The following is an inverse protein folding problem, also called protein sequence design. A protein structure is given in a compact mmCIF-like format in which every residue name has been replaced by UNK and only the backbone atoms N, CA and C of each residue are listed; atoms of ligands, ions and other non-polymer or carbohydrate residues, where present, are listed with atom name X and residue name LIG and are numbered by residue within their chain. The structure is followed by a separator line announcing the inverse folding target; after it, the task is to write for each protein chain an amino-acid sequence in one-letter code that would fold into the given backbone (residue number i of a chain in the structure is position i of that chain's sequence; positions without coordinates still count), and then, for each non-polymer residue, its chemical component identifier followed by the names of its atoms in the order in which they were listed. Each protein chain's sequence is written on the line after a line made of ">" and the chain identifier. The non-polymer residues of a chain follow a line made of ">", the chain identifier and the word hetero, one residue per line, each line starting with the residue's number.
data_IF_325561794970
#
_entry.id   IF_325561794970
#
_cell.length_a   1.000
_cell.length_b   1.000
_cell.length_c   1.000
_cell.angle_alpha   90.00
_cell.angle_beta   90.00
_cell.angle_gamma   90.00
#
_symmetry.space_group_name_H-M   'P 1'
#
loop_
_entity.id
_entity.type
_entity.pdbx_description
1 polymer ?
#
# COMPACT_ATOMS: atom_id res chain seq x y z
N UNK A 1 -13.22 -5.67 -8.06
CA UNK A 1 -12.60 -4.37 -7.94
C UNK A 1 -11.18 -3.40 -7.63
N UNK A 2 -10.44 -4.04 -6.31
CA UNK A 2 -9.18 -3.54 -5.99
C UNK A 2 -8.09 -3.70 -7.17
N UNK A 3 -8.54 -4.91 -8.48
CA UNK A 3 -6.96 -5.25 -9.07
C UNK A 3 -7.19 -4.39 -10.13
N UNK A 4 -8.55 -4.25 -10.95
CA UNK A 4 -8.79 -3.09 -12.18
C UNK A 4 -8.58 -2.09 -11.42
N UNK A 5 -8.82 -1.29 -10.49
CA UNK A 5 -8.33 -0.01 -9.94
C UNK A 5 -6.75 -0.34 -9.95
N UNK A 6 -6.20 -1.37 -9.48
CA UNK A 6 -4.64 -1.33 -9.96
C UNK A 6 -3.92 -1.46 -11.49
N UNK A 7 -4.64 -1.87 -12.23
CA UNK A 7 -4.20 -2.06 -13.86
C UNK A 7 -4.79 -0.48 -14.09
N UNK A 8 -5.90 0.25 -13.94
CA UNK A 8 -6.22 1.05 -14.41
C UNK A 8 -6.13 2.36 -14.00
N UNK A 9 -5.40 2.73 -12.86
CA UNK A 9 -5.41 3.53 -11.85
C UNK A 9 -6.64 4.83 -12.10
N UNK A 10 -7.78 4.07 -11.83
CA UNK A 10 -8.94 4.96 -11.94
C UNK A 10 -10.02 4.03 -11.04
N UNK A 11 -10.48 5.09 -9.74
CA UNK A 11 -11.16 4.80 -8.81
C UNK A 11 -12.60 4.36 -9.26
N UNK A 12 -12.98 3.28 -8.35
CA UNK A 12 -14.23 3.23 -8.23
C UNK A 12 -15.00 2.83 -7.00
N UNK A 13 -16.65 2.77 -7.55
CA UNK A 13 -17.24 2.89 -6.17
C UNK A 13 -18.61 1.76 -6.61
N UNK A 14 -18.74 1.06 -5.82
CA UNK A 14 -19.91 0.41 -5.69
C UNK A 14 -21.38 0.53 -5.90
N UNK A 15 -21.86 0.01 -6.55
CA UNK A 15 -23.60 0.38 -6.69
C UNK A 15 -24.50 -0.37 -5.65
N UNK A 16 -24.03 -1.24 -4.53
CA UNK A 16 -24.52 -1.60 -3.52
C UNK A 16 -23.99 -0.88 -2.07
N UNK A 17 -24.23 0.38 -2.17
CA UNK A 17 -23.79 1.42 -0.89
C UNK A 17 -24.47 1.17 -0.16
N UNK A 18 -25.56 0.46 0.24
CA UNK A 18 -26.68 0.16 1.17
C UNK A 18 -26.26 -1.00 2.06
N UNK A 19 -25.40 -1.95 1.43
CA UNK A 19 -25.34 -3.68 2.18
C UNK A 19 -23.81 -3.65 2.78
N UNK A 20 -23.16 -2.39 2.48
CA UNK A 20 -21.55 -2.67 3.18
C UNK A 20 -21.03 -3.44 2.20
N UNK A 21 -19.49 -3.25 2.71
CA UNK A 21 -18.59 -4.40 2.01
C UNK A 21 -17.81 -4.60 2.46
N UNK A 22 -17.03 -5.78 1.94
CA UNK A 22 -15.87 -6.58 2.11
C UNK A 22 -14.49 -6.45 1.60
N UNK A 23 -13.26 -6.65 2.07
CA UNK A 23 -12.26 -6.74 1.26
C UNK A 23 -11.84 -7.22 -0.05
N UNK A 24 -12.89 -8.20 -0.14
CA UNK A 24 -12.87 -9.20 -1.67
C UNK A 24 -14.08 -8.04 -2.27
N UNK A 25 -15.13 -7.40 -1.68
CA UNK A 25 -15.94 -6.63 -2.71
C UNK A 25 -16.03 -5.15 -1.72
N UNK A 26 -15.31 -4.59 -1.97
CA UNK A 26 -15.36 -2.92 -1.27
C UNK A 26 -16.01 -2.22 -1.80
N UNK A 27 -17.15 -1.19 -1.07
CA UNK A 27 -17.79 0.11 -1.02
C UNK A 27 -16.98 0.89 -2.53
N UNK A 28 -15.29 1.03 -2.15
CA UNK A 28 -15.21 1.85 -3.28
C UNK A 28 -13.46 1.22 -3.14
N UNK A 29 -12.50 1.46 -4.17
CA UNK A 29 -11.22 1.46 -4.45
C UNK A 29 -10.94 2.64 -4.57
N UNK A 30 -9.83 3.31 -4.58
CA UNK A 30 -9.31 4.34 -4.63
C UNK A 30 -7.74 3.82 -4.91
N UNK A 31 -6.87 4.38 -6.04
CA UNK A 31 -5.60 3.75 -6.39
C UNK A 31 -4.62 4.74 -5.46
N UNK A 32 -3.43 4.11 -5.12
CA UNK A 32 -2.78 5.22 -4.62
C UNK A 32 -1.54 5.14 -5.87
N UNK A 33 -1.56 6.62 -5.90
CA UNK A 33 -0.81 7.05 -7.40
C UNK A 33 0.61 7.14 -7.08
N UNK A 34 1.51 7.26 -8.16
CA UNK A 34 2.75 8.26 -8.02
C UNK A 34 3.12 8.14 -9.42
N UNK A 35 2.97 9.20 -9.68
CA UNK A 35 3.41 9.70 -11.33
C UNK A 35 2.64 8.82 -11.81
N UNK A 36 2.41 8.32 -12.60
CA UNK A 36 1.09 7.65 -13.92
C UNK A 36 0.77 6.18 -13.50
N UNK A 37 1.09 5.84 -12.25
CA UNK A 37 1.16 4.67 -11.92
C UNK A 37 0.71 4.28 -10.86
N UNK A 38 -0.56 3.39 -10.78
CA UNK A 38 -1.01 2.69 -9.13
C UNK A 38 -0.32 2.11 -8.37
N UNK A 39 0.27 2.34 -7.32
CA UNK A 39 1.38 1.06 -6.48
C UNK A 39 0.25 0.77 -5.46
N UNK A 40 -0.97 0.77 -5.25
CA UNK A 40 -1.65 0.40 -4.17
C UNK A 40 -2.61 0.94 -4.22
N UNK A 41 -3.93 0.42 -3.19
CA UNK A 41 -5.17 0.83 -3.44
C UNK A 41 -5.82 1.05 -1.92
N UNK A 42 -6.13 2.07 -1.71
CA UNK A 42 -7.56 2.47 -0.51
C UNK A 42 -8.56 1.68 -0.76
N UNK A 43 -8.92 0.10 -0.22
CA UNK A 43 -10.32 -0.36 0.09
C UNK A 43 -11.34 0.01 0.82
N UNK A 44 -12.04 0.90 0.28
CA UNK A 44 -13.35 1.31 1.42
C UNK A 44 -14.08 0.12 1.76
N UNK A 45 -14.35 -0.78 2.85
CA UNK A 45 -15.45 -1.70 3.47
C UNK A 45 -16.98 -1.10 3.80
N UNK A 46 -16.70 0.09 4.58
CA UNK A 46 -17.73 0.69 4.97
C UNK A 46 -17.70 1.69 5.31
N UNK A 47 -18.92 2.70 5.31
CA UNK A 47 -19.01 4.34 5.12
C UNK A 47 -20.21 4.41 6.68
N UNK A 48 -20.04 5.61 6.89
CA UNK A 48 -20.87 6.13 8.32
C UNK A 48 -22.60 5.73 7.75
N UNK A 49 -23.47 5.29 8.65
CA UNK A 49 -24.79 4.45 8.05
C UNK A 49 -25.77 5.92 7.55
N UNK A 50 -25.31 7.17 8.02
CA UNK A 50 -26.13 8.61 7.56
C UNK A 50 -25.62 8.88 6.13
N UNK A 51 -25.16 7.84 5.91
CA UNK A 51 -24.53 8.28 4.32
C UNK A 51 -25.16 8.05 3.43
N UNK A 52 -26.00 8.71 1.95
CA UNK A 52 -26.62 8.12 1.44
C UNK A 52 -25.97 7.66 0.14
N UNK A 53 -24.74 8.65 -0.32
CA UNK A 53 -24.38 8.42 -1.76
C UNK A 53 -22.49 8.61 -1.51
N UNK A 54 -22.06 8.00 -1.98
CA UNK A 54 -20.68 8.72 -2.52
C UNK A 54 -20.43 9.95 -2.83
N UNK A 55 -19.95 10.55 -2.22
CA UNK A 55 -19.77 12.28 -2.69
C UNK A 55 -18.08 12.81 -3.19
N UNK A 56 -18.50 13.95 -3.99
CA UNK A 56 -17.13 14.41 -4.62
C UNK A 56 -15.94 14.20 -3.86
N UNK A 57 -16.56 14.97 -2.45
CA UNK A 57 -15.64 15.37 -1.89
C UNK A 57 -14.95 14.07 -0.76
N UNK A 58 -15.49 12.75 -1.27
CA UNK A 58 -15.28 11.97 -0.91
C UNK A 58 -14.10 11.31 -1.69
N UNK A 59 -14.26 11.43 -2.81
CA UNK A 59 -13.20 11.25 -4.06
C UNK A 59 -11.64 11.83 -3.48
N UNK A 60 -12.29 13.26 -3.96
CA UNK A 60 -10.60 14.55 -3.30
C UNK A 60 -10.37 13.95 -2.02
N UNK A 61 -10.71 13.73 -0.69
CA UNK A 61 -10.10 13.13 0.65
C UNK A 61 -9.74 11.97 0.39
N UNK A 62 -9.60 10.82 -0.58
CA UNK A 62 -8.97 9.87 -0.37
C UNK A 62 -7.69 9.76 -1.40
N UNK A 63 -8.41 10.69 -2.69
CA UNK A 63 -6.91 11.08 -3.59
C UNK A 63 -5.77 11.64 -2.43
N UNK A 64 -6.00 13.25 -1.38
CA UNK A 64 -5.12 13.32 -0.92
C UNK A 64 -4.73 12.37 -0.27
N UNK A 65 -5.47 11.43 0.76
CA UNK A 65 -5.12 10.81 1.61
C UNK A 65 -3.68 9.50 0.64
N UNK A 66 -4.08 8.91 -0.31
CA UNK A 66 -3.35 8.43 -1.18
C UNK A 66 -2.37 9.29 -1.58
N UNK A 67 -1.83 10.29 -1.72
CA UNK A 67 -0.90 11.02 -2.25
C UNK A 67 0.23 11.08 -1.04
N UNK A 68 -0.28 10.82 0.69
CA UNK A 68 0.22 11.15 1.24
C UNK A 68 0.61 9.52 1.48
N UNK A 69 0.31 8.05 1.62
CA UNK A 69 -0.11 7.32 1.63
C UNK A 69 1.40 6.38 0.78
N UNK A 70 1.34 7.09 -0.52
CA UNK A 70 1.72 6.75 -1.51
C UNK A 70 4.04 7.35 -0.96
N UNK A 71 4.06 8.15 -0.30
CA UNK A 71 4.97 8.41 0.45
C UNK A 71 5.66 7.76 1.10
N UNK A 72 4.55 7.22 2.70
CA UNK A 72 4.81 6.48 3.25
C UNK A 72 5.52 4.83 2.77
N UNK A 73 4.44 4.40 1.88
CA UNK A 73 4.73 3.54 1.62
C UNK A 73 5.99 3.22 0.72
N UNK A 74 6.57 4.07 -0.18
CA UNK A 74 7.69 4.34 -0.74
C UNK A 74 8.81 4.32 0.48
N UNK A 75 8.58 5.15 1.56
CA UNK A 75 9.48 5.44 2.53
C UNK A 75 9.76 4.26 3.09
N UNK A 76 8.81 3.00 2.98
CA UNK A 76 8.67 2.05 4.35
C UNK A 76 9.39 0.85 3.78
N UNK A 77 9.11 0.75 1.82
CA UNK A 77 9.90 -0.13 1.22
C UNK A 77 11.08 0.32 1.49
N UNK A 78 11.84 1.05 0.70
CA UNK A 78 13.30 1.82 1.23
C UNK A 78 13.82 1.71 2.25
N UNK A 79 13.06 2.07 3.35
CA UNK A 79 13.73 1.22 4.87
C UNK A 79 14.24 -0.16 4.95
N UNK A 80 12.59 -0.88 5.09
CA UNK A 80 13.14 -2.17 4.53
C UNK A 80 14.17 -3.09 3.39
N UNK A 81 14.11 -2.29 2.66
CA UNK A 81 15.86 -2.88 1.83
C UNK A 81 16.84 -2.60 2.16
N UNK A 82 17.07 -1.05 3.04
CA UNK A 82 18.33 -0.81 3.59
C UNK A 82 18.71 -1.85 4.67
N UNK A 83 17.45 -2.04 5.45
CA UNK A 83 17.83 -2.76 6.84
C UNK A 83 18.13 -4.07 6.20
N UNK A 84 17.70 -4.46 5.04
CA UNK A 84 17.92 -6.17 4.78
C UNK A 84 19.53 -6.21 4.36
N UNK A 85 19.89 -5.25 3.60
CA UNK A 85 20.93 -4.83 2.81
C UNK A 85 22.15 -5.02 3.96
N UNK A 86 21.66 -3.93 5.05
CA UNK A 86 22.35 -3.95 6.43
C UNK A 86 22.92 -4.84 6.86
N UNK A 87 21.59 -5.96 7.27
CA UNK A 87 21.91 -7.06 7.65
C UNK A 87 22.92 -8.31 6.55
N UNK A 88 22.77 -8.23 5.51
CA UNK A 88 23.46 -9.14 5.32
C UNK A 88 25.43 -8.58 5.00
N UNK A 89 25.70 -7.48 5.09
CA UNK A 89 26.78 -6.55 4.76
C UNK A 89 27.21 -7.51 6.63
N UNK A 90 26.78 -7.00 7.34
CA UNK A 90 26.94 -7.41 9.09
C UNK A 90 27.19 -8.87 9.00
N UNK A 91 26.74 -9.96 8.60
CA UNK A 91 26.55 -10.91 8.51
C UNK A 91 28.39 -11.45 7.42
N UNK A 92 28.64 -11.17 6.32
CA UNK A 92 29.72 -11.04 5.80
C UNK A 92 31.04 -10.49 6.82
N UNK A 93 30.80 -9.38 7.55
CA UNK A 93 31.73 -8.50 8.29
C UNK A 93 32.14 -9.90 9.24
N UNK A 94 31.01 -10.51 9.86
CA UNK A 94 31.29 -11.40 11.26
C UNK A 94 32.02 -13.01 10.75
N UNK A 95 31.79 -13.34 9.37
CA UNK A 95 32.93 -13.94 8.96
C UNK A 95 34.27 -13.67 8.75
N UNK A 96 34.23 -12.72 8.07
CA UNK A 96 35.99 -12.54 8.12
C UNK A 96 36.63 -11.99 9.34
N UNK A 97 35.84 -11.42 10.36
CA UNK A 97 36.54 -11.62 11.64
C UNK A 97 37.02 -12.71 12.66
N UNK A 98 35.89 -14.16 12.11
CA UNK A 98 36.24 -15.12 12.81
C UNK A 98 37.95 -15.63 12.44
N UNK A 99 39.01 -15.62 13.00
CA UNK A 99 40.50 -16.41 12.81
C UNK A 99 39.65 -17.64 12.25
N UNK A 100 40.46 -18.12 10.91
CA UNK A 100 40.62 -19.77 10.68
C UNK A 100 41.27 -20.51 11.85
N UNK A 101 40.45 -21.16 12.21
CA UNK A 101 40.45 -21.98 12.63
C UNK A 101 41.19 -23.39 11.84
N UNK A 102 42.34 -23.55 11.74
CA UNK A 102 42.99 -24.62 10.82
C UNK A 102 42.69 -26.05 11.90
N UNK A 103 42.08 -26.64 10.56
CA UNK A 103 42.25 -28.35 11.25
C UNK A 103 43.40 -28.57 11.47
N UNK A 104 44.01 -29.34 12.99
CA UNK A 104 45.03 -30.61 12.73
C UNK A 104 45.33 -31.57 12.40
#
# INVERSE_FOLDING_TARGET
>A
MVGEVLMTGIAKVSERWEKGGTLEAPLAAVPIMVRDQAVGAIAVATVFEQKEQWAAVDHELFKLLGSHAATALIAANLFADAEGALVALSGVAGHLSKPSTSPS
#
